data_IF_944151895125
#
_entry.id   IF_944151895125
#
_cell.length_a   1.000
_cell.length_b   1.000
_cell.length_c   1.000
_cell.angle_alpha   90.00
_cell.angle_beta   90.00
_cell.angle_gamma   90.00
#
_symmetry.space_group_name_H-M   'P 1'
#
loop_
_entity.id
_entity.type
_entity.pdbx_description
1 polymer ?
#
# COMPACT_ATOMS: atom_id res chain seq x y z
N UNK A 1 21.01 -42.12 18.20
CA UNK A 1 20.03 -41.42 16.99
C UNK A 1 19.36 -40.64 17.52
N UNK A 2 18.38 -41.03 18.87
CA UNK A 2 17.19 -39.97 19.35
C UNK A 2 17.96 -38.80 19.62
N UNK A 3 18.82 -38.18 20.51
CA UNK A 3 19.97 -36.88 20.74
C UNK A 3 19.89 -36.18 19.86
N UNK A 4 20.59 -36.80 18.53
CA UNK A 4 20.20 -35.84 16.99
C UNK A 4 19.47 -35.56 16.63
N UNK A 5 18.03 -36.09 16.70
CA UNK A 5 16.37 -35.68 16.64
C UNK A 5 16.07 -34.90 17.65
N UNK A 6 16.29 -34.94 18.51
CA UNK A 6 16.02 -33.89 19.67
C UNK A 6 16.88 -32.57 19.23
N UNK A 7 17.87 -32.56 19.27
CA UNK A 7 18.99 -31.34 18.78
C UNK A 7 17.99 -30.66 17.73
N UNK A 8 18.01 -31.31 17.03
CA UNK A 8 17.65 -30.66 15.35
C UNK A 8 15.68 -30.13 15.45
N UNK A 9 15.68 -31.18 16.35
CA UNK A 9 13.88 -30.63 16.81
C UNK A 9 14.03 -28.83 17.57
N UNK A 10 14.45 -29.14 18.61
CA UNK A 10 14.56 -27.81 19.52
C UNK A 10 15.69 -26.55 18.49
N UNK A 11 16.08 -26.64 17.65
CA UNK A 11 16.32 -26.28 16.41
C UNK A 11 15.74 -25.35 15.88
N UNK A 12 15.33 -26.17 15.27
CA UNK A 12 13.64 -25.87 14.40
C UNK A 12 12.99 -25.12 15.13
N UNK A 13 12.51 -25.61 16.44
CA UNK A 13 11.27 -24.75 17.10
C UNK A 13 11.84 -23.48 17.43
N UNK A 14 13.41 -23.22 17.67
CA UNK A 14 13.74 -21.81 18.45
C UNK A 14 13.84 -21.02 17.15
N UNK A 15 14.00 -21.13 15.66
CA UNK A 15 13.83 -21.17 14.73
C UNK A 15 12.90 -20.31 14.64
N UNK A 16 11.83 -21.34 14.09
CA UNK A 16 10.30 -21.07 13.96
C UNK A 16 9.35 -19.90 15.35
N UNK A 17 9.78 -20.03 16.15
CA UNK A 17 9.45 -19.12 17.07
C UNK A 17 10.19 -17.30 16.54
N UNK A 18 10.97 -17.80 16.16
CA UNK A 18 11.90 -16.12 15.63
C UNK A 18 11.37 -15.37 14.45
N UNK A 19 10.63 -16.95 13.57
CA UNK A 19 10.69 -16.65 12.19
C UNK A 19 9.52 -15.32 11.69
N UNK A 20 9.76 -14.39 11.47
CA UNK A 20 8.79 -12.97 11.36
C UNK A 20 8.19 -13.00 9.69
N UNK A 21 8.76 -13.98 8.70
CA UNK A 21 8.20 -13.88 6.96
C UNK A 21 7.26 -13.84 6.68
N UNK A 22 6.41 -14.41 7.99
CA UNK A 22 4.71 -14.71 7.50
C UNK A 22 3.88 -13.86 8.04
N UNK A 23 4.65 -13.23 9.95
CA UNK A 23 3.94 -12.16 10.48
C UNK A 23 4.00 -10.81 9.89
N UNK A 24 5.21 -10.51 9.41
CA UNK A 24 5.67 -9.37 8.41
C UNK A 24 4.35 -8.76 7.10
N UNK A 25 3.72 -10.32 6.29
CA UNK A 25 3.38 -9.88 5.24
C UNK A 25 1.99 -9.65 5.77
N UNK A 26 1.58 -9.69 7.41
CA UNK A 26 -0.16 -9.44 7.69
C UNK A 26 0.19 -8.06 7.77
N UNK A 27 1.22 -7.51 8.73
CA UNK A 27 1.19 -6.58 8.96
C UNK A 27 1.66 -5.22 8.10
N UNK A 28 2.35 -5.50 7.03
CA UNK A 28 2.65 -4.59 6.00
C UNK A 28 0.96 -4.77 4.81
N UNK A 29 0.35 -5.63 4.96
CA UNK A 29 -1.00 -5.70 4.34
C UNK A 29 -1.91 -4.92 5.14
N UNK A 30 -1.87 -4.60 6.74
CA UNK A 30 -2.62 -3.58 7.38
C UNK A 30 -2.32 -2.07 6.85
N UNK A 31 -0.79 -2.01 6.54
CA UNK A 31 -0.36 -0.98 6.94
C UNK A 31 -0.45 -0.60 5.56
N UNK A 32 -0.55 -1.32 4.41
CA UNK A 32 -1.28 -0.55 3.12
C UNK A 32 -2.44 -0.14 3.05
N UNK A 33 -3.64 -0.59 3.81
CA UNK A 33 -5.05 -0.40 3.47
C UNK A 33 -5.05 0.93 4.48
N UNK A 34 -4.12 0.84 5.81
CA UNK A 34 -3.96 2.36 6.48
C UNK A 34 -3.49 3.13 5.97
N UNK A 35 -2.56 3.38 4.81
CA UNK A 35 -1.88 4.19 3.58
C UNK A 35 -3.05 4.56 2.50
N UNK A 36 -3.79 3.59 2.04
CA UNK A 36 -4.77 3.90 0.99
C UNK A 36 -5.66 4.70 1.56
N UNK A 37 -6.20 4.58 2.93
CA UNK A 37 -7.20 5.36 3.55
C UNK A 37 -6.70 6.81 3.70
N UNK A 38 -5.69 7.08 4.47
CA UNK A 38 -4.87 7.94 4.44
C UNK A 38 -4.22 8.84 3.21
N UNK A 39 -4.17 8.56 2.54
CA UNK A 39 -3.68 9.30 0.68
C UNK A 39 -5.61 9.12 0.20
N UNK A 40 -6.56 8.65 0.07
CA UNK A 40 -7.83 8.82 -0.07
C UNK A 40 -7.95 10.30 0.73
N UNK A 41 -7.88 10.14 1.97
CA UNK A 41 -8.51 11.21 3.03
C UNK A 41 -7.52 12.66 2.26
N UNK A 42 -6.43 12.32 2.30
CA UNK A 42 -5.62 13.76 1.93
C UNK A 42 -5.27 14.57 0.32
N UNK A 43 -5.76 13.21 -0.56
CA UNK A 43 -6.43 14.05 -1.97
C UNK A 43 -7.82 13.65 -2.50
N UNK A 44 -8.36 13.12 -1.72
CA UNK A 44 -9.75 13.30 -1.84
C UNK A 44 -10.18 14.54 -0.83
N UNK A 45 -9.74 15.84 -0.68
CA UNK A 45 -10.95 16.82 0.18
C UNK A 45 -12.53 16.72 -0.21
N UNK A 46 -13.06 16.28 0.41
CA UNK A 46 -14.80 16.12 0.23
C UNK A 46 -15.42 17.04 -0.64
N UNK A 47 -15.56 17.06 -1.91
CA UNK A 47 -16.19 18.02 -2.52
C UNK A 47 -15.67 18.60 -4.16
N UNK A 48 -16.07 19.37 -4.96
CA UNK A 48 -15.43 19.46 -5.97
C UNK A 48 -13.90 20.04 -6.26
N UNK A 49 -13.60 20.47 -4.68
CA UNK A 49 -12.95 21.18 -4.76
C UNK A 49 -11.27 20.11 -3.92
N UNK A 50 -11.50 19.15 -4.15
CA UNK A 50 -10.30 17.80 -3.76
C UNK A 50 -9.40 18.35 -4.70
N UNK A 51 -8.02 18.03 -4.52
CA UNK A 51 -6.81 18.04 -5.39
C UNK A 51 -7.01 17.09 -6.42
N UNK A 52 -7.47 16.32 -6.69
CA UNK A 52 -7.55 14.90 -7.80
C UNK A 52 -8.80 15.61 -8.42
N UNK A 53 -9.71 16.80 -7.93
CA UNK A 53 -10.70 17.30 -9.24
C UNK A 53 -10.09 18.44 -9.76
N UNK A 54 -9.25 19.30 -8.58
CA UNK A 54 -8.57 20.66 -9.24
C UNK A 54 -7.26 20.38 -10.93
N UNK A 55 -7.01 19.11 -10.04
CA UNK A 55 -6.14 18.44 -11.35
C UNK A 55 -6.37 18.12 -12.63
N UNK A 56 -7.71 17.29 -12.52
CA UNK A 56 -8.92 16.36 -13.76
C UNK A 56 -9.07 17.90 -14.15
N UNK A 57 -10.06 18.98 -13.50
CA UNK A 57 -10.09 20.13 -14.22
C UNK A 57 -8.84 21.07 -15.11
N UNK A 58 -7.51 20.98 -14.41
CA UNK A 58 -6.64 21.61 -15.25
C UNK A 58 -6.51 20.75 -16.72
N UNK A 59 -6.29 19.54 -16.57
CA UNK A 59 -6.45 18.97 -17.70
C UNK A 59 -7.04 18.88 -18.75
N UNK A 60 -8.40 19.09 -18.31
CA UNK A 60 -9.75 19.16 -19.20
C UNK A 60 -9.42 20.26 -19.93
N UNK A 61 -9.43 21.14 -19.17
CA UNK A 61 -8.97 23.18 -19.20
C UNK A 61 -8.15 22.90 -20.55
N UNK A 62 -6.53 22.12 -20.23
CA UNK A 62 -5.73 22.46 -21.13
C UNK A 62 -6.44 21.24 -22.79
N UNK A 63 -6.93 20.28 -22.57
CA UNK A 63 -7.48 19.46 -23.63
C UNK A 63 -8.48 20.60 -23.99
N UNK A 64 -9.44 20.84 -23.89
CA UNK A 64 -10.53 22.18 -24.33
C UNK A 64 -9.69 23.26 -25.00
N UNK A 65 -9.01 23.22 -24.76
CA UNK A 65 -7.71 24.97 -25.25
C UNK A 65 -7.11 24.09 -26.55
N UNK A 66 -6.74 22.75 -26.46
CA UNK A 66 -5.84 22.39 -27.93
C UNK A 66 -7.11 22.06 -29.09
N UNK A 67 -8.14 21.24 -28.92
CA UNK A 67 -9.56 20.99 -29.28
C UNK A 67 -10.10 22.55 -30.25
N UNK A 68 -10.00 23.30 -29.44
CA UNK A 68 -10.23 24.94 -29.37
C UNK A 68 -9.44 25.46 -30.78
N UNK A 69 -7.74 25.04 -29.98
CA UNK A 69 -6.79 25.94 -31.40
C UNK A 69 -6.76 25.26 -32.34
N UNK A 70 -7.36 23.86 -32.64
CA UNK A 70 -7.06 22.94 -33.48
C UNK A 70 -7.97 23.14 -34.75
N UNK A 71 -9.39 23.75 -34.09
CA UNK A 71 -10.28 24.08 -35.48
C UNK A 71 -9.74 25.10 -35.91
#
# INVERSE_FOLDING_TARGET
>A
MITKLYVKTSLFLSQFKNDQRGVTAIEYGLIGVAMAVALSVALSTSGSDGFINELKQAFTKIGDTIETSTQ
#
